data_IF_957988356156
#
_entry.id   IF_957988356156
#
_cell.length_a   1.000
_cell.length_b   1.000
_cell.length_c   1.000
_cell.angle_alpha   90.00
_cell.angle_beta   90.00
_cell.angle_gamma   90.00
#
_symmetry.space_group_name_H-M   'P 1'
#
loop_
_entity.id
_entity.type
_entity.pdbx_description
1 polymer ?
#
# COMPACT_ATOMS: atom_id res chain seq x y z
N UNK A 1 13.00 -34.75 31.39
CA UNK A 1 12.73 -34.97 29.83
C UNK A 1 11.39 -34.17 29.25
N UNK A 2 10.37 -34.44 30.10
CA UNK A 2 8.95 -34.24 30.07
C UNK A 2 8.96 -32.85 30.60
N UNK A 3 9.33 -32.27 31.88
CA UNK A 3 9.53 -30.68 32.16
C UNK A 3 10.41 -29.95 30.91
N UNK A 4 11.42 -30.58 30.51
CA UNK A 4 12.38 -29.38 29.48
C UNK A 4 11.55 -28.95 28.08
N UNK A 5 10.20 -30.55 27.63
CA UNK A 5 10.04 -30.39 26.62
C UNK A 5 8.45 -28.77 26.59
N UNK A 6 8.25 -29.32 28.22
CA UNK A 6 7.28 -28.35 28.01
C UNK A 6 7.17 -27.35 28.51
N UNK A 7 8.48 -26.74 29.05
CA UNK A 7 9.73 -25.60 29.23
C UNK A 7 9.35 -24.42 27.95
N UNK A 8 10.35 -25.38 26.90
CA UNK A 8 10.68 -25.19 25.52
C UNK A 8 9.25 -24.62 24.73
N UNK A 9 7.86 -25.30 24.75
CA UNK A 9 6.40 -25.53 24.06
C UNK A 9 5.98 -23.99 24.48
N UNK A 10 6.26 -24.00 26.02
CA UNK A 10 5.59 -22.57 26.92
C UNK A 10 6.67 -20.91 26.09
N UNK A 11 7.44 -21.39 26.21
CA UNK A 11 8.68 -20.19 25.53
C UNK A 11 8.27 -20.34 24.34
N UNK A 12 8.27 -21.29 23.07
CA UNK A 12 7.97 -20.84 22.13
C UNK A 12 6.35 -19.70 22.03
N UNK A 13 5.74 -20.75 22.43
CA UNK A 13 3.97 -19.86 22.33
C UNK A 13 4.08 -18.32 22.74
N UNK A 14 4.82 -18.05 24.34
CA UNK A 14 4.71 -16.89 24.79
C UNK A 14 5.96 -16.16 23.65
N UNK A 15 6.84 -16.44 23.18
CA UNK A 15 7.78 -15.57 22.36
C UNK A 15 6.76 -15.34 20.42
N UNK A 16 5.87 -16.32 20.35
CA UNK A 16 4.97 -16.24 19.05
C UNK A 16 3.83 -15.31 19.00
N UNK A 17 3.40 -15.02 20.73
CA UNK A 17 2.18 -14.53 21.06
C UNK A 17 2.52 -12.94 21.07
N UNK A 18 4.02 -12.37 21.60
CA UNK A 18 4.58 -11.09 22.10
C UNK A 18 5.03 -10.68 20.81
N UNK A 19 5.15 -11.80 19.69
CA UNK A 19 5.87 -11.31 17.82
C UNK A 19 4.57 -10.66 17.61
N UNK A 20 3.58 -11.46 17.30
CA UNK A 20 2.28 -11.25 16.99
C UNK A 20 1.70 -10.19 17.71
N UNK A 21 1.47 -10.16 18.91
CA UNK A 21 0.99 -8.97 19.79
C UNK A 21 1.90 -7.57 19.30
N UNK A 22 3.33 -7.26 19.10
CA UNK A 22 4.22 -6.71 18.63
C UNK A 22 3.57 -5.96 17.23
N UNK A 23 3.68 -6.32 16.38
CA UNK A 23 3.61 -6.27 14.54
C UNK A 23 1.95 -6.22 14.49
N UNK A 24 1.05 -6.47 15.26
CA UNK A 24 -0.42 -6.01 15.40
C UNK A 24 -0.31 -4.75 15.88
N UNK A 25 0.09 -4.48 16.91
CA UNK A 25 0.19 -2.97 17.65
C UNK A 25 0.77 -2.03 16.94
N UNK A 26 1.80 -2.43 16.06
CA UNK A 26 2.57 -1.39 15.07
C UNK A 26 1.61 -1.23 14.27
N UNK A 27 0.85 -2.19 13.26
CA UNK A 27 0.03 -2.10 12.71
C UNK A 27 -1.29 -0.81 12.92
N UNK A 28 -1.65 -0.69 14.14
CA UNK A 28 -2.70 0.01 14.50
C UNK A 28 -2.27 0.96 14.61
N UNK A 29 -1.17 1.47 15.27
CA UNK A 29 -0.72 2.70 15.74
C UNK A 29 -0.13 3.30 14.30
N UNK A 30 0.06 2.37 12.73
CA UNK A 30 0.51 3.29 12.27
C UNK A 30 -1.15 3.60 11.51
N UNK A 31 -1.74 2.62 11.56
CA UNK A 31 -3.61 3.18 10.70
C UNK A 31 -3.80 4.48 11.68
N UNK A 32 -3.77 4.53 13.29
CA UNK A 32 -4.26 5.69 13.94
C UNK A 32 -3.80 6.98 13.38
N UNK A 33 -2.19 6.66 13.49
CA UNK A 33 -1.42 8.03 12.70
C UNK A 33 -1.71 7.99 11.25
N UNK A 34 -1.62 7.50 10.40
CA UNK A 34 -2.67 8.01 8.97
C UNK A 34 -3.76 8.35 9.20
N UNK A 35 -4.82 7.78 9.84
CA UNK A 35 -6.06 8.21 9.91
C UNK A 35 -6.16 9.82 10.55
N UNK A 36 -5.04 9.94 11.61
CA UNK A 36 -5.89 11.22 12.39
C UNK A 36 -4.67 12.30 11.27
N UNK A 37 -3.58 12.02 10.92
CA UNK A 37 -3.16 12.74 10.03
C UNK A 37 -4.20 13.01 8.85
N UNK A 38 -5.30 12.14 8.14
CA UNK A 38 -6.65 12.69 6.82
C UNK A 38 -7.17 13.43 7.77
N UNK A 39 -7.25 13.08 8.93
CA UNK A 39 -8.76 13.84 9.83
C UNK A 39 -7.82 15.19 9.63
N UNK A 40 -6.72 15.65 10.42
CA UNK A 40 -6.43 17.16 10.26
C UNK A 40 -6.17 17.60 9.05
N UNK A 41 -6.44 17.42 7.58
CA UNK A 41 -6.04 17.71 6.69
C UNK A 41 -7.22 17.50 5.39
N UNK A 42 -8.30 18.23 6.35
CA UNK A 42 -9.42 18.23 5.30
C UNK A 42 -9.81 17.23 4.36
N UNK A 43 -8.96 16.82 4.41
CA UNK A 43 -8.89 15.27 3.01
C UNK A 43 -10.54 14.47 2.99
N UNK A 44 -10.82 14.41 1.46
CA UNK A 44 -12.64 13.32 1.38
C UNK A 44 -11.80 12.47 0.70
N UNK A 45 -12.61 11.64 0.58
CA UNK A 45 -12.35 10.29 0.19
C UNK A 45 -12.86 10.30 -1.40
N UNK A 46 -14.13 11.10 -1.67
CA UNK A 46 -14.87 11.42 -2.48
C UNK A 46 -13.86 12.53 -3.59
N UNK A 47 -12.93 13.16 -3.02
CA UNK A 47 -12.08 14.00 -4.12
C UNK A 47 -10.97 13.15 -4.31
N UNK A 48 -10.20 12.00 -3.57
CA UNK A 48 -9.42 11.21 -4.05
C UNK A 48 -9.39 10.28 -5.22
N UNK A 49 -10.77 10.11 -4.79
CA UNK A 49 -11.64 9.05 -5.79
C UNK A 49 -12.12 9.44 -7.49
N UNK A 50 -12.07 10.43 -7.71
CA UNK A 50 -12.68 11.44 -8.54
C UNK A 50 -11.66 12.07 -9.23
N UNK A 51 -11.95 12.20 -10.79
CA UNK A 51 -11.34 13.11 -11.50
C UNK A 51 -11.38 14.11 -11.86
N UNK A 52 -10.76 15.29 -12.49
CA UNK A 52 -10.92 16.32 -13.05
C UNK A 52 -11.90 16.14 -14.29
N UNK A 53 -13.14 16.67 -14.57
CA UNK A 53 -13.52 16.37 -15.76
C UNK A 53 -12.66 17.04 -16.94
N UNK A 54 -12.35 16.26 -17.71
CA UNK A 54 -11.43 16.36 -18.76
C UNK A 54 -12.54 17.31 -19.73
N UNK A 55 -12.10 18.32 -19.73
CA UNK A 55 -12.56 18.77 -21.34
C UNK A 55 -12.35 18.44 -22.74
N UNK A 56 -13.55 17.93 -23.12
CA UNK A 56 -13.82 17.25 -24.23
C UNK A 56 -12.82 17.49 -25.11
N UNK A 57 -11.57 16.40 -25.49
CA UNK A 57 -10.67 16.55 -26.65
C UNK A 57 -11.29 16.67 -27.93
N UNK A 58 -11.28 18.32 -28.57
CA UNK A 58 -11.73 18.01 -29.67
C UNK A 58 -10.62 17.41 -30.27
N UNK A 59 -11.37 17.41 -31.78
CA UNK A 59 -11.33 15.95 -32.68
C UNK A 59 -9.63 16.38 -33.26
N UNK A 60 -8.41 15.23 -32.91
CA UNK A 60 -7.48 15.71 -33.53
C UNK A 60 -7.22 15.98 -35.00
N UNK A 61 -6.97 16.76 -35.14
CA UNK A 61 -6.61 17.52 -37.02
C UNK A 61 -5.23 16.48 -37.20
N UNK A 62 -5.05 15.81 -38.20
CA UNK A 62 -3.57 15.40 -38.46
C UNK A 62 -2.06 15.93 -38.94
N UNK A 63 -1.50 15.89 -37.75
CA UNK A 63 -0.13 16.28 -38.73
C UNK A 63 0.74 17.24 -37.49
N UNK A 64 0.79 17.17 -36.16
CA UNK A 64 1.94 18.02 -35.26
C UNK A 64 2.06 16.98 -34.17
N UNK A 65 3.89 16.77 -34.25
CA UNK A 65 4.42 15.82 -32.79
C UNK A 65 3.88 16.33 -31.89
N UNK A 66 3.54 14.97 -31.06
CA UNK A 66 3.35 14.77 -29.56
C UNK A 66 4.75 15.28 -29.03
N UNK A 67 4.94 16.67 -28.41
CA UNK A 67 5.18 17.09 -27.63
C UNK A 67 4.66 17.28 -26.29
N UNK A 68 4.99 17.26 -25.32
CA UNK A 68 4.62 16.56 -23.74
C UNK A 68 5.51 18.15 -23.33
N UNK A 69 4.44 18.83 -23.33
CA UNK A 69 4.46 20.52 -22.86
C UNK A 69 2.64 21.04 -22.57
N UNK A 70 3.02 20.85 -21.09
CA UNK A 70 1.63 22.25 -20.22
C UNK A 70 1.43 22.53 -21.34
N UNK A 71 0.39 22.48 -21.56
CA UNK A 71 -1.38 22.72 -21.91
C UNK A 71 -1.65 24.04 -20.60
N UNK A 72 -1.16 24.91 -20.40
CA UNK A 72 -1.36 26.07 -19.67
C UNK A 72 -3.02 26.40 -20.52
N UNK A 73 -4.13 25.81 -20.18
CA UNK A 73 -5.23 26.59 -20.24
C UNK A 73 -5.56 27.43 -19.57
N UNK A 74 -5.90 28.64 -19.81
CA UNK A 74 -6.31 29.55 -18.83
C UNK A 74 -7.99 29.80 -18.99
N UNK A 75 -8.52 29.12 -17.80
CA UNK A 75 -9.91 28.92 -17.99
C UNK A 75 -10.19 29.60 -16.27
N UNK A 76 -11.32 30.80 -16.45
CA UNK A 76 -11.85 31.32 -15.18
C UNK A 76 -11.83 30.40 -13.94
N UNK A 77 -12.13 31.53 -13.17
CA UNK A 77 -11.73 31.09 -11.77
C UNK A 77 -12.98 30.38 -11.18
N UNK A 78 -13.58 29.28 -11.26
CA UNK A 78 -14.62 28.27 -10.73
C UNK A 78 -13.81 27.28 -10.38
N UNK A 79 -13.75 26.61 -9.29
CA UNK A 79 -13.38 25.47 -8.94
C UNK A 79 -13.63 24.56 -10.25
N UNK A 80 -12.16 23.41 -10.29
CA UNK A 80 -12.64 22.33 -11.37
C UNK A 80 -13.61 21.28 -10.79
N UNK A 81 -14.90 21.24 -11.31
CA UNK A 81 -15.86 20.15 -11.60
C UNK A 81 -15.22 18.46 -11.30
N UNK A 82 -15.29 17.89 -9.79
CA UNK A 82 -14.68 16.81 -9.86
C UNK A 82 -15.68 15.35 -10.61
N UNK A 83 -15.30 14.76 -11.44
CA UNK A 83 -16.31 13.51 -11.50
C UNK A 83 -15.86 12.46 -11.22
N UNK A 84 -16.79 11.63 -10.84
CA UNK A 84 -16.47 10.30 -9.69
C UNK A 84 -15.83 8.91 -11.54
N UNK A 85 -14.62 8.60 -10.65
CA UNK A 85 -13.61 8.09 -11.39
C UNK A 85 -13.58 6.55 -10.95
N UNK A 86 -14.36 5.71 -12.67
CA UNK A 86 -14.57 4.01 -12.02
C UNK A 86 -13.12 3.49 -11.82
N UNK A 87 -12.14 4.28 -12.91
CA UNK A 87 -10.64 3.73 -12.55
C UNK A 87 -9.60 4.00 -11.19
N UNK A 88 -10.45 4.96 -10.34
CA UNK A 88 -9.61 5.25 -9.24
C UNK A 88 -10.64 4.40 -8.09
N UNK A 89 -11.48 4.19 -8.08
CA UNK A 89 -12.15 3.21 -7.33
C UNK A 89 -12.09 1.62 -7.72
N UNK A 90 -11.72 1.40 -8.91
CA UNK A 90 -11.05 -0.22 -8.54
C UNK A 90 -9.44 -0.11 -8.38
N UNK A 91 -8.88 0.89 -9.06
CA UNK A 91 -7.40 1.31 -7.94
C UNK A 91 -7.60 0.93 -6.63
N UNK A 92 -8.47 1.56 -5.68
CA UNK A 92 -8.01 1.69 -4.67
C UNK A 92 -8.92 -0.05 -4.10
N UNK A 93 -9.73 0.00 -4.11
CA UNK A 93 -10.22 -1.65 -4.15
C UNK A 93 -9.14 -2.60 -4.33
N UNK A 94 -8.58 -2.61 -5.14
CA UNK A 94 -7.27 -3.63 -5.89
C UNK A 94 -6.29 -3.80 -4.67
N UNK A 95 -5.84 -2.25 -4.22
CA UNK A 95 -5.24 -1.64 -3.21
C UNK A 95 -5.39 -2.66 -1.60
N UNK A 96 -7.07 -2.19 -1.51
CA UNK A 96 -6.95 -2.92 -0.13
C UNK A 96 -7.14 -4.82 -0.38
N UNK A 97 -6.96 -5.21 -1.34
CA UNK A 97 -7.04 -6.72 -1.22
C UNK A 97 -5.76 -7.34 -1.78
N UNK A 98 -4.82 -6.56 -2.58
CA UNK A 98 -3.41 -6.74 -2.36
C UNK A 98 -2.84 -6.29 -0.77
N UNK A 99 -3.16 -4.90 0.13
CA UNK A 99 -2.95 -4.90 1.22
C UNK A 99 -3.16 -6.30 1.79
N UNK A 100 -4.72 -6.56 1.90
CA UNK A 100 -4.75 -8.05 2.44
C UNK A 100 -4.40 -9.12 2.03
N UNK A 101 -3.65 -9.35 1.31
CA UNK A 101 -2.84 -10.44 0.60
C UNK A 101 -1.50 -10.64 1.72
N UNK A 102 -0.77 -9.27 0.85
CA UNK A 102 0.20 -9.21 1.85
C UNK A 102 0.49 -9.30 3.78
N UNK A 103 -0.86 -8.68 4.11
CA UNK A 103 -0.96 -9.13 5.78
C UNK A 103 -0.98 -10.20 5.81
N UNK A 104 -2.26 -10.85 5.40
CA UNK A 104 -2.40 -11.97 5.11
C UNK A 104 -0.97 -13.64 5.50
N UNK A 105 -0.25 -13.23 4.17
CA UNK A 105 0.92 -14.32 3.73
C UNK A 105 1.88 -13.30 4.97
N UNK A 106 1.99 -12.55 5.58
CA UNK A 106 2.93 -12.09 6.63
C UNK A 106 2.50 -12.87 7.90
N UNK A 107 1.09 -13.27 8.54
CA UNK A 107 0.94 -13.53 9.87
C UNK A 107 0.94 -15.00 9.46
N UNK A 108 0.65 -15.42 8.09
CA UNK A 108 0.86 -17.04 8.29
C UNK A 108 2.04 -17.24 7.81
N UNK A 109 2.67 -16.57 7.62
CA UNK A 109 4.53 -17.04 8.14
C UNK A 109 5.05 -16.58 9.19
N UNK A 110 4.39 -16.19 10.11
CA UNK A 110 4.95 -15.64 11.75
C UNK A 110 4.28 -17.03 11.98
N UNK A 111 3.02 -17.70 11.59
CA UNK A 111 2.44 -18.78 12.44
C UNK A 111 3.35 -19.85 11.68
N UNK A 112 3.61 -20.34 10.32
CA UNK A 112 4.44 -21.42 9.74
C UNK A 112 5.84 -21.60 10.56
N UNK A 113 6.42 -20.69 10.86
CA UNK A 113 7.61 -20.37 11.45
C UNK A 113 7.75 -20.93 12.89
N UNK A 114 6.81 -20.62 13.42
CA UNK A 114 6.52 -21.28 14.76
C UNK A 114 5.58 -22.84 14.73
N UNK A 115 5.02 -23.22 14.26
CA UNK A 115 3.92 -24.42 13.99
C UNK A 115 5.00 -25.07 13.54
N UNK A 116 4.65 -25.08 12.07
CA UNK A 116 4.58 -25.43 10.72
C UNK A 116 6.34 -25.54 10.36
N UNK A 117 7.69 -25.65 10.89
CA UNK A 117 9.10 -25.71 10.42
C UNK A 117 9.40 -26.57 8.77
N UNK A 118 8.71 -27.70 9.12
CA UNK A 118 9.12 -28.48 8.01
C UNK A 118 8.35 -27.58 6.39
N UNK A 119 7.44 -26.97 6.40
CA UNK A 119 6.91 -26.44 5.36
C UNK A 119 7.88 -25.04 5.25
N UNK A 120 8.61 -24.46 6.33
CA UNK A 120 9.23 -23.08 6.38
C UNK A 120 10.91 -23.37 5.23
N UNK A 121 11.10 -24.64 4.90
CA UNK A 121 12.33 -25.33 4.49
C UNK A 121 12.11 -24.39 2.46
N UNK A 122 10.94 -23.61 2.59
CA UNK A 122 11.50 -22.80 1.13
C UNK A 122 11.13 -20.96 1.64
N UNK A 123 11.60 -20.57 2.93
CA UNK A 123 11.60 -19.30 3.30
C UNK A 123 12.33 -18.55 2.10
N UNK A 124 13.05 -18.65 1.02
CA UNK A 124 13.52 -18.15 0.22
C UNK A 124 12.40 -17.30 -0.76
N UNK A 125 11.84 -18.70 -1.37
CA UNK A 125 10.24 -18.08 -1.83
C UNK A 125 9.57 -17.12 -1.73
N UNK A 126 9.68 -17.41 -0.28
CA UNK A 126 8.35 -16.31 0.60
C UNK A 126 8.93 -14.98 0.70
N UNK A 127 10.31 -14.87 0.88
CA UNK A 127 11.28 -13.89 0.55
C UNK A 127 11.17 -12.97 -1.02
N UNK A 128 11.23 -14.26 -1.70
CA UNK A 128 10.88 -13.31 -3.21
C UNK A 128 9.64 -12.89 -3.33
N UNK A 129 8.44 -13.79 -3.07
CA UNK A 129 7.17 -12.77 -3.06
C UNK A 129 7.26 -11.52 -2.31
N UNK A 130 7.58 -11.00 -1.28
CA UNK A 130 7.81 -10.02 -0.50
C UNK A 130 8.57 -9.10 -1.26
N UNK A 131 9.90 -9.43 -1.94
CA UNK A 131 11.04 -8.54 -3.06
C UNK A 131 9.91 -8.05 -4.05
N UNK A 132 9.23 -9.19 -4.82
CA UNK A 132 8.93 -9.16 -6.13
C UNK A 132 7.42 -7.65 -5.80
N UNK A 133 6.81 -7.65 -4.49
CA UNK A 133 5.84 -7.24 -3.96
C UNK A 133 6.52 -5.90 -3.86
N UNK A 134 7.20 -5.79 -3.54
CA UNK A 134 7.59 -4.44 -3.04
C UNK A 134 8.73 -3.51 -4.82
N UNK A 135 8.54 -4.20 -5.50
CA UNK A 135 8.64 -3.63 -7.18
C UNK A 135 7.39 -2.81 -7.43
N UNK A 136 6.13 -3.50 -7.40
CA UNK A 136 4.93 -2.59 -7.32
C UNK A 136 4.81 -1.04 -7.20
N UNK A 137 5.83 -0.63 -5.88
CA UNK A 137 5.74 -0.04 -5.07
C UNK A 137 6.38 0.65 -5.61
N UNK A 138 7.67 0.26 -5.84
CA UNK A 138 9.01 0.64 -6.17
C UNK A 138 9.08 2.35 -6.86
N UNK A 139 8.81 3.07 -8.37
CA UNK A 139 8.26 4.31 -9.03
C UNK A 139 7.99 4.67 -7.90
N UNK A 140 6.96 4.56 -7.09
CA UNK A 140 6.48 5.69 -6.39
C UNK A 140 7.50 6.19 -5.53
N UNK A 141 7.84 5.25 -4.33
CA UNK A 141 9.32 5.12 -3.00
C UNK A 141 10.36 6.00 -3.97
N UNK A 142 10.78 5.97 -4.99
CA UNK A 142 11.77 6.33 -5.50
C UNK A 142 11.14 8.02 -6.23
N UNK A 143 9.95 8.27 -6.40
CA UNK A 143 9.37 9.66 -6.63
C UNK A 143 9.50 10.63 -5.76
N UNK A 144 8.94 9.95 -4.18
CA UNK A 144 8.69 10.32 -3.02
C UNK A 144 10.11 10.44 -2.25
N UNK A 145 10.56 9.97 -2.55
CA UNK A 145 12.78 9.76 -1.99
C UNK A 145 12.99 11.05 -2.89
N UNK A 146 12.91 11.13 -3.94
CA UNK A 146 13.90 12.21 -4.83
C UNK A 146 13.11 13.37 -4.47
N UNK A 147 11.81 13.23 -4.49
CA UNK A 147 11.54 15.10 -3.66
C UNK A 147 11.55 15.06 -2.36
N UNK A 148 12.40 14.62 -1.28
CA UNK A 148 12.58 14.50 -0.36
C UNK A 148 14.29 15.48 -0.15
N UNK A 149 14.96 15.05 -1.34
CA UNK A 149 16.16 15.09 -1.52
C UNK A 149 16.67 16.72 -2.49
N UNK A 150 15.37 16.62 -2.44
CA UNK A 150 15.30 18.09 -3.87
C UNK A 150 15.29 19.53 -3.11
N UNK A 151 14.22 19.09 -1.86
CA UNK A 151 15.05 20.40 -0.79
C UNK A 151 16.14 20.71 0.01
#
# INVERSE_FOLDING_TARGET
MEKDVTDFLVIKDVVFWLIIGFVTLFLVVTLKVIRRSLADSNWKMSEAISELEGTPAAPAAPGEPAGEGQAMVTAAPGKPVMVASSSRLIALIGGIILAAMYLGTGYYMLFAVFYLPEDVKRIDEINQFFVMGMTLFSPYAVNKLSNMFKG
#
